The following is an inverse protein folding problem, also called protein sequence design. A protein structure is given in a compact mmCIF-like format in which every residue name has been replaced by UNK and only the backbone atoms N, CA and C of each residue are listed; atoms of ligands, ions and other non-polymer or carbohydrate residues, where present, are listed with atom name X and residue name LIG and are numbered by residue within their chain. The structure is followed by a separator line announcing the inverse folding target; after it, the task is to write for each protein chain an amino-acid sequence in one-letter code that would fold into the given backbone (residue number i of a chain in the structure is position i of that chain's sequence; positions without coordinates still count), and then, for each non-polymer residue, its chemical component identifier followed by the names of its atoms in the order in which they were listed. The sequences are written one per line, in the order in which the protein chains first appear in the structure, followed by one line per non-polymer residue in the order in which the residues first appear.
data_IF_599563301252
#
_entry.id   IF_599563301252
#
_cell.length_a   1.000
_cell.length_b   1.000
_cell.length_c   1.000
_cell.angle_alpha   90.00
_cell.angle_beta   90.00
_cell.angle_gamma   90.00
#
_symmetry.space_group_name_H-M   'P 1'
#
loop_
_entity.id
_entity.type
_entity.pdbx_description
1 polymer ?
#
# COMPACT_ATOMS: atom_id res chain seq x y z
N UNK A 1 -1.58 -3.68 -26.97
CA UNK A 1 -1.06 -2.74 -26.86
C UNK A 1 -0.61 -2.80 -25.62
N UNK A 2 1.12 -2.54 -25.02
CA UNK A 2 1.15 -2.93 -23.95
C UNK A 2 0.97 -1.81 -22.80
N UNK A 3 1.05 -2.41 -21.44
CA UNK A 3 0.44 -1.20 -20.65
C UNK A 3 1.34 -1.61 -19.40
N UNK A 4 2.28 -0.04 -19.26
CA UNK A 4 3.00 -0.38 -18.10
C UNK A 4 2.35 0.01 -17.15
N UNK A 5 3.05 -0.55 -15.78
CA UNK A 5 2.80 -0.79 -14.68
C UNK A 5 2.79 1.07 -14.65
N UNK A 6 2.55 1.97 -14.18
CA UNK A 6 2.33 3.41 -13.61
C UNK A 6 2.22 3.53 -12.38
N UNK A 7 2.13 4.81 -11.95
CA UNK A 7 1.99 5.33 -10.30
C UNK A 7 0.37 5.62 -10.17
N UNK A 8 -0.02 5.54 -11.06
CA UNK A 8 -2.04 5.15 -10.44
C UNK A 8 -2.12 3.83 -10.15
N UNK A 9 -1.23 2.94 -10.63
CA UNK A 9 -2.48 1.21 -10.26
C UNK A 9 -1.58 0.68 -9.45
N UNK A 10 -2.77 0.45 -8.53
CA UNK A 10 -2.48 -0.58 -7.22
C UNK A 10 -3.32 -1.40 -7.29
N UNK A 11 -2.56 -2.79 -7.24
CA UNK A 11 -2.96 -4.12 -7.24
C UNK A 11 -3.37 -4.58 -5.62
N UNK A 12 -5.00 -5.15 -5.82
CA UNK A 12 -5.46 -5.72 -4.17
C UNK A 12 -5.62 -6.64 -4.07
N UNK A 13 -4.84 -7.37 -3.06
CA UNK A 13 -5.48 -8.83 -3.07
C UNK A 13 -6.21 -9.39 -1.54
N UNK A 14 -7.62 -9.73 -1.57
CA UNK A 14 -8.40 -10.12 -0.38
C UNK A 14 -8.00 -11.56 -0.05
N UNK A 15 -7.64 -11.62 1.65
CA UNK A 15 -7.68 -12.99 1.66
C UNK A 15 -8.55 -13.44 3.19
N UNK A 16 -9.01 -14.22 3.33
CA UNK A 16 -9.50 -14.50 4.63
C UNK A 16 -8.87 -15.43 5.35
N UNK A 17 -8.89 -14.91 6.45
CA UNK A 17 -7.89 -15.77 7.68
C UNK A 17 -8.75 -15.62 8.65
N UNK A 18 -9.25 -16.79 9.01
CA UNK A 18 -9.81 -17.17 10.29
C UNK A 18 -11.25 -16.34 10.46
N UNK A 19 -11.45 -15.20 11.43
CA UNK A 19 -12.44 -14.38 11.23
C UNK A 19 -11.65 -13.02 10.93
N UNK A 20 -11.06 -12.88 10.52
CA UNK A 20 -10.10 -11.97 9.69
C UNK A 20 -10.35 -11.60 8.36
N UNK A 21 -10.21 -10.84 7.76
CA UNK A 21 -9.77 -10.21 6.74
C UNK A 21 -8.58 -9.55 5.93
N UNK A 22 -7.65 -9.85 5.34
CA UNK A 22 -6.23 -9.64 5.32
C UNK A 22 -6.26 -8.68 3.79
N UNK A 23 -6.18 -7.43 3.72
CA UNK A 23 -5.65 -6.89 2.52
C UNK A 23 -4.46 -6.55 2.05
N UNK A 24 -4.09 -6.92 1.06
CA UNK A 24 -2.65 -6.58 0.76
C UNK A 24 -3.15 -5.43 -0.48
N UNK A 25 -2.44 -4.41 -0.63
CA UNK A 25 -2.52 -3.55 -1.25
C UNK A 25 -0.55 -3.03 -1.87
N UNK A 26 -0.58 -3.40 -3.06
CA UNK A 26 1.05 -2.71 -4.02
C UNK A 26 0.99 -1.93 -4.56
N UNK A 27 1.79 -1.33 -5.07
CA UNK A 27 2.28 -0.09 -5.69
C UNK A 27 2.28 -0.82 -6.86
N UNK A 28 1.83 -0.91 -8.19
CA UNK A 28 3.07 -1.11 -9.10
C UNK A 28 4.20 -0.78 -9.89
N UNK A 29 4.30 0.58 -9.61
CA UNK A 29 5.48 1.28 -9.79
C UNK A 29 6.60 0.90 -9.08
N UNK A 30 6.16 0.74 -7.64
CA UNK A 30 7.19 0.98 -6.86
C UNK A 30 7.60 -0.65 -6.40
N UNK A 31 6.74 -1.22 -6.73
CA UNK A 31 6.75 -2.64 -5.49
C UNK A 31 6.50 -2.68 -4.38
N UNK A 32 5.87 -1.40 -3.79
CA UNK A 32 5.99 -1.28 -2.17
C UNK A 32 4.59 -1.90 -2.01
N UNK A 33 4.28 -2.99 -0.70
CA UNK A 33 3.72 -3.62 -0.50
C UNK A 33 3.37 -3.57 1.14
N UNK A 34 1.86 -3.25 1.35
CA UNK A 34 1.31 -2.71 2.11
C UNK A 34 0.27 -4.10 3.21
N UNK A 35 -0.23 -4.36 4.15
CA UNK A 35 -1.33 -5.12 4.51
C UNK A 35 -1.83 -4.19 5.68
N UNK A 36 -3.17 -4.59 5.58
CA UNK A 36 -4.14 -4.11 6.48
C UNK A 36 -5.16 -5.36 6.38
N UNK A 37 -5.46 -5.39 8.83
CA UNK A 37 -6.80 -6.26 8.35
C UNK A 37 -7.91 -5.89 9.24
N UNK A 38 -8.87 -6.59 9.00
CA UNK A 38 -10.02 -6.00 9.42
C UNK A 38 -11.04 -7.11 10.06
N UNK A 39 -12.00 -7.16 10.62
CA UNK A 39 -12.93 -8.37 11.07
C UNK A 39 -13.53 -8.89 9.17
N UNK A 40 -14.35 -9.60 9.37
CA UNK A 40 -15.36 -10.31 8.16
C UNK A 40 -16.21 -9.62 8.05
N UNK A 41 -16.88 -8.79 9.08
CA UNK A 41 -17.83 -7.81 9.26
C UNK A 41 -18.07 -6.61 8.43
N UNK A 42 -16.18 -6.13 8.42
CA UNK A 42 -16.29 -4.85 7.76
C UNK A 42 -16.15 -5.13 6.19
N UNK A 43 -17.05 -3.81 5.72
CA UNK A 43 -17.06 -3.97 4.02
C UNK A 43 -15.92 -3.86 3.19
N UNK A 44 -15.54 -4.81 2.27
CA UNK A 44 -14.35 -4.22 1.35
C UNK A 44 -14.11 -3.40 1.40
N UNK A 45 -14.95 -2.39 0.65
CA UNK A 45 -14.81 -1.40 0.56
C UNK A 45 -14.02 -0.37 1.28
N UNK A 46 -14.24 -0.31 2.33
CA UNK A 46 -13.42 0.12 4.26
C UNK A 46 -11.79 -0.59 3.73
N UNK A 47 -12.11 -1.31 3.44
CA UNK A 47 -11.14 -2.06 4.27
C UNK A 47 -10.22 -1.62 3.17
N UNK A 48 -10.53 -1.73 1.73
CA UNK A 48 -9.70 -1.49 0.42
C UNK A 48 -9.16 0.08 0.71
N UNK A 49 -10.03 1.13 1.13
CA UNK A 49 -9.83 2.51 1.46
C UNK A 49 -8.96 2.65 2.91
N UNK A 50 -8.80 1.92 3.67
CA UNK A 50 -7.48 1.87 4.41
C UNK A 50 -6.34 1.35 4.46
N UNK A 51 -6.52 0.12 3.61
CA UNK A 51 -5.52 -0.47 2.54
C UNK A 51 -4.52 0.35 1.85
N UNK A 52 -5.37 1.25 1.19
CA UNK A 52 -4.57 2.11 0.22
C UNK A 52 -3.99 3.35 0.61
N UNK A 53 -4.95 3.97 1.96
CA UNK A 53 -4.36 5.09 2.25
C UNK A 53 -3.28 4.54 2.88
N UNK A 54 -2.93 3.21 3.48
CA UNK A 54 -1.48 2.77 4.01
C UNK A 54 -0.89 3.06 3.24
N UNK A 55 -1.10 2.44 1.95
CA UNK A 55 -0.21 1.95 0.99
C UNK A 55 0.63 3.26 0.72
N UNK A 56 -0.63 4.46 0.42
CA UNK A 56 0.04 5.99 0.07
C UNK A 56 0.95 6.59 1.29
N UNK A 57 0.57 6.10 2.39
CA UNK A 57 1.37 7.12 3.22
C UNK A 57 2.77 5.94 3.37
N UNK A 58 2.87 5.20 2.73
CA UNK A 58 3.91 4.29 2.46
C UNK A 58 4.98 4.31 1.83
N UNK A 59 4.33 4.72 0.80
CA UNK A 59 5.15 4.87 -0.56
C UNK A 59 5.93 6.41 -0.13
N UNK A 60 4.85 7.88 0.58
CA UNK A 60 5.64 8.88 0.77
C UNK A 60 6.64 9.03 1.70
N UNK A 61 6.63 7.98 2.75
CA UNK A 61 7.37 7.76 3.76
C UNK A 61 8.60 6.93 3.10
N UNK A 62 8.56 6.27 2.06
CA UNK A 62 9.89 5.77 1.20
C UNK A 62 10.53 6.84 0.63
N UNK A 63 9.54 7.67 -0.02
CA UNK A 63 10.27 9.35 -0.80
C UNK A 63 10.71 9.67 0.15
N UNK A 64 10.17 10.05 1.24
CA UNK A 64 11.27 11.37 1.71
C UNK A 64 12.00 10.74 2.52
N UNK A 65 12.29 9.12 2.88
CA UNK A 65 13.32 8.53 3.58
C UNK A 65 14.47 8.77 2.53
N UNK A 66 13.85 8.72 0.84
CA UNK A 66 15.02 8.58 -0.03
C UNK A 66 16.07 9.63 -0.21
N UNK A 67 14.97 11.20 -0.25
CA UNK A 67 15.27 12.35 -0.17
C UNK A 67 16.22 12.68 0.75
N UNK A 68 15.84 12.31 2.05
CA UNK A 68 16.27 12.74 3.32
C UNK A 68 17.54 12.29 3.50
N UNK A 69 17.51 10.81 2.98
CA UNK A 69 18.63 9.81 2.81
C UNK A 69 19.84 10.57 2.57
N UNK A 70 19.73 11.55 1.36
CA UNK A 70 20.86 11.69 0.74
C UNK A 70 21.11 13.41 0.85
N UNK A 71 20.79 13.55 2.10
CA UNK A 71 21.64 14.77 2.86
C UNK A 71 21.47 14.53 4.01
N UNK A 72 23.09 13.71 4.49
CA UNK A 72 23.51 13.55 5.47
C UNK A 72 24.08 14.43 6.23
N UNK A 73 23.95 15.58 5.87
CA UNK A 73 23.78 16.80 7.09
C UNK A 73 23.00 17.24 7.70
N UNK A 74 21.92 16.35 7.80
CA UNK A 74 20.75 16.58 8.70
C UNK A 74 20.91 16.59 10.12
N UNK A 75 21.45 16.04 10.12
CA UNK A 75 22.26 16.69 11.37
C UNK A 75 23.09 17.10 11.57
#
# INVERSE_FOLDING_TARGET
MSREPNSGEIYLEFRSIGRQVQVIAMDAATGIEVSAFGPTSASQTDLKRIAIRKLQRRIEQEREAAGTGSDPTLY
#
